data_IF_401799995764
#
_entry.id   IF_401799995764
#
_cell.length_a   1.000
_cell.length_b   1.000
_cell.length_c   1.000
_cell.angle_alpha   90.00
_cell.angle_beta   90.00
_cell.angle_gamma   90.00
#
_symmetry.space_group_name_H-M   'P 1'
#
loop_
_entity.id
_entity.type
_entity.pdbx_description
1 polymer ?
#
# COMPACT_ATOMS: atom_id res chain seq x y z
N UNK A 1 49.38 40.82 -26.43
CA UNK A 1 49.93 39.85 -26.70
C UNK A 1 49.22 38.54 -27.49
N UNK A 2 48.41 39.01 -28.86
CA UNK A 2 49.13 38.08 -30.27
C UNK A 2 48.26 37.13 -30.38
N UNK A 3 47.35 36.89 -30.67
CA UNK A 3 47.05 35.40 -32.16
C UNK A 3 46.83 34.75 -32.30
N UNK A 4 46.15 33.93 -32.76
CA UNK A 4 45.56 33.70 -33.72
C UNK A 4 44.26 33.06 -34.18
N UNK A 5 43.67 33.54 -35.02
CA UNK A 5 42.11 32.55 -35.88
C UNK A 5 43.40 31.88 -36.96
N UNK A 6 42.60 30.31 -36.72
CA UNK A 6 42.35 30.07 -37.77
C UNK A 6 40.76 29.47 -38.79
N UNK A 7 40.33 29.85 -39.33
CA UNK A 7 39.25 29.66 -40.39
C UNK A 7 39.88 28.41 -41.09
N UNK A 8 38.88 27.32 -41.31
CA UNK A 8 39.15 26.18 -42.02
C UNK A 8 38.13 26.23 -42.85
N UNK A 9 37.59 26.66 -44.32
CA UNK A 9 36.60 26.48 -45.01
C UNK A 9 36.50 25.46 -45.71
N UNK A 10 36.31 24.39 -45.86
CA UNK A 10 36.18 23.40 -47.24
C UNK A 10 34.93 22.69 -47.91
N UNK A 11 35.17 23.61 -48.64
CA UNK A 11 34.42 23.28 -50.38
C UNK A 11 33.08 21.71 -50.51
N UNK A 12 31.83 22.56 -50.40
CA UNK A 12 31.38 21.72 -50.87
C UNK A 12 31.74 20.55 -52.33
N UNK A 13 31.09 19.66 -52.37
CA UNK A 13 31.21 18.99 -53.89
C UNK A 13 29.62 18.22 -54.21
N UNK A 14 29.20 19.20 -54.67
CA UNK A 14 27.94 18.73 -55.56
C UNK A 14 27.98 17.33 -56.67
N UNK A 15 27.80 16.64 -55.91
CA UNK A 15 27.18 15.30 -57.17
C UNK A 15 25.90 14.76 -57.57
N UNK A 16 25.63 14.92 -58.42
CA UNK A 16 24.35 14.98 -59.63
C UNK A 16 24.53 13.62 -59.65
N UNK A 17 23.22 12.65 -58.96
CA UNK A 17 23.24 10.96 -59.67
C UNK A 17 21.72 11.31 -59.61
N UNK A 18 21.75 10.69 -60.89
CA UNK A 18 20.36 10.58 -62.09
C UNK A 18 20.03 9.04 -61.76
N UNK A 19 18.24 8.93 -61.19
CA UNK A 19 18.16 7.43 -61.66
C UNK A 19 18.30 6.67 -60.70
N UNK A 20 16.55 5.65 -60.64
CA UNK A 20 16.22 4.90 -61.30
C UNK A 20 14.93 4.67 -60.46
N UNK A 21 13.72 5.14 -60.91
CA UNK A 21 11.93 4.84 -60.80
C UNK A 21 12.12 3.01 -60.55
N UNK A 22 12.05 2.77 -59.16
CA UNK A 22 11.71 1.01 -58.53
C UNK A 22 10.19 1.32 -57.73
N UNK A 23 9.34 1.06 -58.53
CA UNK A 23 8.06 0.98 -58.21
C UNK A 23 8.08 -0.41 -57.19
N UNK A 24 8.23 0.02 -55.98
CA UNK A 24 7.96 -1.35 -54.79
C UNK A 24 6.65 -0.90 -54.46
N UNK A 25 5.77 -1.73 -54.78
CA UNK A 25 4.48 -2.56 -54.36
C UNK A 25 4.46 -2.19 -52.43
N UNK A 26 4.34 -1.07 -52.07
CA UNK A 26 3.93 -1.10 -50.74
C UNK A 26 2.11 -1.75 -50.39
N UNK A 27 2.87 -3.25 -49.35
CA UNK A 27 1.71 -3.97 -49.41
C UNK A 27 1.32 -3.38 -47.99
N UNK A 28 0.06 -2.99 -47.92
CA UNK A 28 -0.49 -1.84 -46.82
C UNK A 28 -0.73 -3.45 -45.82
N UNK A 29 0.09 -4.06 -44.55
CA UNK A 29 -0.17 -4.50 -43.51
C UNK A 29 -0.83 -3.72 -42.44
N UNK A 30 -2.60 -3.35 -43.08
CA UNK A 30 -3.15 -3.10 -41.72
C UNK A 30 -3.25 -4.19 -40.80
N UNK A 31 -2.25 -4.35 -39.70
CA UNK A 31 -2.57 -4.70 -38.43
C UNK A 31 -2.93 -3.74 -37.40
N UNK A 32 -3.44 -2.94 -37.68
CA UNK A 32 -4.13 -2.32 -36.45
C UNK A 32 -4.57 -3.40 -35.09
N UNK A 33 -3.29 -4.23 -34.56
CA UNK A 33 -3.97 -4.14 -33.31
C UNK A 33 -3.42 -3.66 -32.12
N UNK A 34 -4.48 -2.46 -32.21
CA UNK A 34 -4.86 -1.77 -31.09
C UNK A 34 -4.93 -2.28 -29.76
N UNK A 35 -4.17 -2.96 -29.27
CA UNK A 35 -4.24 -3.62 -28.02
C UNK A 35 -4.05 -2.40 -26.99
N UNK A 36 -4.80 -1.40 -27.01
CA UNK A 36 -5.36 -0.48 -25.75
C UNK A 36 -5.35 -1.57 -24.45
N UNK A 37 -4.26 -2.01 -23.97
CA UNK A 37 -4.43 -2.61 -22.28
C UNK A 37 -4.94 -1.08 -21.58
N UNK A 38 -6.24 -1.33 -21.23
CA UNK A 38 -7.17 -0.74 -20.98
C UNK A 38 -5.84 -0.78 -18.92
N UNK A 39 -4.87 0.18 -18.85
CA UNK A 39 -4.00 0.20 -17.90
C UNK A 39 -5.31 0.09 -16.56
N UNK A 40 -5.24 -1.27 -16.01
CA UNK A 40 -6.49 -1.01 -15.09
C UNK A 40 -5.84 -0.50 -14.10
N UNK A 41 -6.26 0.63 -13.81
CA UNK A 41 -5.65 1.54 -12.19
C UNK A 41 -5.84 1.05 -10.86
N UNK A 42 -4.95 0.47 -10.84
CA UNK A 42 -4.65 -0.77 -9.26
C UNK A 42 -4.82 0.33 -8.37
N UNK A 43 -5.60 1.65 -7.94
CA UNK A 43 -5.75 2.65 -6.89
C UNK A 43 -6.90 2.49 -6.31
N UNK A 44 -7.47 1.57 -6.65
CA UNK A 44 -8.90 0.57 -5.74
C UNK A 44 -9.12 -0.06 -5.58
N UNK A 45 -8.00 -1.05 -5.50
CA UNK A 45 -7.67 -2.42 -4.98
C UNK A 45 -7.14 -2.81 -3.87
N UNK A 46 -7.84 -3.17 -3.32
CA UNK A 46 -7.10 -3.64 -1.54
C UNK A 46 -6.23 -4.25 -1.46
N UNK A 47 -4.81 -4.19 -0.84
CA UNK A 47 -3.64 -4.72 -0.47
C UNK A 47 -3.96 -5.92 0.04
N UNK A 48 -3.39 -7.39 0.03
CA UNK A 48 -3.01 -8.55 0.60
C UNK A 48 -1.87 -8.47 0.81
N UNK A 49 -1.20 -8.73 2.50
CA UNK A 49 -0.21 -8.91 2.34
C UNK A 49 0.41 -10.03 2.76
N UNK A 50 1.35 -10.84 2.95
CA UNK A 50 1.89 -12.24 3.48
C UNK A 50 1.86 -11.96 4.82
N UNK A 51 0.97 -13.19 5.27
CA UNK A 51 1.01 -13.06 6.73
C UNK A 51 2.63 -13.92 7.06
N UNK A 52 2.74 -12.86 7.98
CA UNK A 52 4.44 -12.45 8.73
C UNK A 52 4.07 -12.80 10.04
N UNK A 53 3.09 -12.53 10.50
CA UNK A 53 2.91 -12.69 12.23
C UNK A 53 1.52 -13.27 12.66
N UNK A 54 1.78 -13.61 14.27
CA UNK A 54 0.51 -13.94 15.01
C UNK A 54 0.36 -13.74 15.86
N UNK A 55 -0.80 -12.89 16.66
CA UNK A 55 -1.44 -12.99 17.88
C UNK A 55 -1.75 -14.05 18.15
N UNK A 56 -1.49 -14.05 20.12
CA UNK A 56 -2.18 -14.65 20.70
C UNK A 56 -3.28 -14.20 21.88
N UNK A 57 -4.32 -14.14 20.86
CA UNK A 57 -5.52 -12.99 21.82
C UNK A 57 -6.59 -13.81 23.00
N UNK A 58 -6.19 -13.81 23.85
CA UNK A 58 -6.78 -15.18 25.03
C UNK A 58 -7.45 -16.47 24.87
N UNK A 59 -6.13 -16.68 23.96
CA UNK A 59 -6.26 -18.46 23.74
C UNK A 59 -6.61 -18.54 21.91
N UNK A 60 -7.18 -17.62 21.48
CA UNK A 60 -7.03 -17.36 19.64
C UNK A 60 -5.96 -16.92 19.33
N UNK A 61 -5.64 -17.71 17.99
CA UNK A 61 -4.54 -17.48 17.14
C UNK A 61 -5.34 -16.86 16.03
N UNK A 62 -4.14 -15.48 16.28
CA UNK A 62 -4.89 -14.30 14.83
C UNK A 62 -3.84 -14.32 13.58
N UNK A 63 -4.23 -15.01 12.58
CA UNK A 63 -2.79 -14.67 11.99
C UNK A 63 -2.86 -13.14 10.86
N UNK A 64 -1.54 -12.58 11.13
CA UNK A 64 -1.36 -10.73 10.74
C UNK A 64 -0.87 -10.58 9.39
N UNK A 65 -1.21 -10.38 8.63
CA UNK A 65 -0.69 -9.47 7.48
C UNK A 65 -0.09 -7.73 8.03
N UNK A 66 1.26 -7.75 7.92
CA UNK A 66 2.27 -6.63 8.57
C UNK A 66 2.54 -5.45 7.29
N UNK A 67 1.70 -4.63 7.49
CA UNK A 67 2.06 -3.24 7.44
C UNK A 67 3.25 -2.79 7.18
N UNK A 68 4.12 -2.90 7.18
CA UNK A 68 5.79 -2.37 7.51
C UNK A 68 6.29 -1.22 6.87
N UNK A 69 6.15 -0.97 5.28
CA UNK A 69 6.76 0.18 4.96
C UNK A 69 5.07 1.55 4.80
N UNK A 70 5.50 2.63 4.83
CA UNK A 70 4.63 3.94 5.15
C UNK A 70 3.45 3.40 4.19
N UNK A 71 3.90 3.33 3.11
CA UNK A 71 2.59 2.97 1.75
C UNK A 71 1.64 2.22 2.13
N UNK A 72 2.10 0.97 2.93
CA UNK A 72 1.33 -0.53 3.32
C UNK A 72 0.40 0.20 4.49
N UNK A 73 1.06 0.79 5.35
CA UNK A 73 0.37 1.58 6.50
C UNK A 73 -0.85 2.35 6.18
N UNK A 74 -0.28 3.13 5.55
CA UNK A 74 -1.21 4.06 5.06
C UNK A 74 -2.73 3.49 3.80
N UNK A 75 -2.01 2.32 3.18
CA UNK A 75 -3.26 1.92 2.89
C UNK A 75 -3.85 1.27 3.19
N UNK A 76 -3.19 0.32 4.26
CA UNK A 76 -3.86 0.02 5.49
C UNK A 76 -5.36 -1.12 4.55
N UNK A 77 -6.45 -1.64 5.22
CA UNK A 77 -7.73 -2.45 4.76
C UNK A 77 -8.18 -1.56 4.23
N UNK A 78 -7.95 -1.18 3.32
CA UNK A 78 -8.53 0.01 1.89
C UNK A 78 -9.38 -0.94 1.05
N UNK A 79 -10.23 -0.87 0.58
CA UNK A 79 -10.92 -1.66 -0.17
C UNK A 79 -11.38 -3.02 -0.08
N UNK A 80 -10.97 -3.25 0.90
CA UNK A 80 -11.35 -4.86 1.20
C UNK A 80 -13.08 -4.77 1.82
N UNK A 81 -13.46 -5.94 1.52
CA UNK A 81 -15.31 -5.81 1.48
C UNK A 81 -14.93 -7.12 2.44
N UNK A 82 -14.22 -7.79 2.98
CA UNK A 82 -14.52 -8.92 4.26
C UNK A 82 -13.03 -8.64 4.57
N UNK A 83 -12.72 -9.16 6.31
CA UNK A 83 -12.04 -9.64 7.16
C UNK A 83 -12.22 -10.86 7.69
N UNK A 84 -11.59 -11.91 7.75
CA UNK A 84 -12.04 -13.19 8.07
C UNK A 84 -11.67 -13.07 9.89
N UNK A 85 -12.40 -13.74 10.74
CA UNK A 85 -12.22 -13.66 11.90
C UNK A 85 -11.14 -14.22 12.76
N UNK A 86 -9.85 -14.95 12.00
CA UNK A 86 -8.93 -15.72 12.73
C UNK A 86 -7.81 -14.39 11.86
N UNK A 87 -8.00 -13.21 11.02
CA UNK A 87 -7.24 -12.58 10.31
C UNK A 87 -7.13 -11.11 10.77
N UNK A 88 -6.07 -10.61 10.59
CA UNK A 88 -6.18 -8.63 10.94
C UNK A 88 -4.95 -8.45 10.16
N UNK A 89 -4.61 -7.09 10.68
CA UNK A 89 -3.34 -6.36 9.79
C UNK A 89 -2.78 -6.03 11.19
N UNK A 90 -1.66 -6.09 11.07
CA UNK A 90 -0.52 -5.46 12.58
C UNK A 90 0.43 -4.26 11.67
N UNK A 91 -0.04 -3.21 12.08
CA UNK A 91 1.11 -1.52 12.08
C UNK A 91 2.10 -1.69 13.17
N UNK A 92 3.16 -2.34 12.81
CA UNK A 92 4.47 -1.85 13.80
C UNK A 92 4.86 -0.31 13.24
N UNK A 93 5.69 0.46 14.43
CA UNK A 93 6.19 1.59 14.36
C UNK A 93 7.50 1.50 15.14
N UNK A 94 8.23 2.04 14.35
CA UNK A 94 9.92 1.99 14.83
C UNK A 94 10.17 2.72 16.33
N UNK A 95 9.34 4.06 16.13
CA UNK A 95 9.00 4.58 17.53
C UNK A 95 8.04 4.76 18.20
N UNK A 96 7.52 4.92 19.76
CA UNK A 96 6.54 4.71 20.35
C UNK A 96 6.06 6.33 19.61
N UNK A 97 4.70 6.20 19.42
CA UNK A 97 3.60 7.54 18.71
C UNK A 97 2.47 7.78 19.37
N UNK A 98 1.63 8.87 19.39
CA UNK A 98 0.38 8.83 19.16
C UNK A 98 -0.42 8.41 18.21
N UNK A 99 -0.89 7.41 18.02
CA UNK A 99 -1.07 6.83 16.40
C UNK A 99 -2.25 7.40 16.03
N UNK A 100 -2.78 7.70 15.00
CA UNK A 100 -3.79 8.15 14.56
C UNK A 100 -4.29 7.13 13.34
N UNK A 101 -5.53 7.04 12.80
CA UNK A 101 -6.33 6.06 12.23
C UNK A 101 -7.22 6.77 11.54
N UNK A 102 -7.81 6.53 10.25
CA UNK A 102 -8.60 6.59 9.54
C UNK A 102 -9.66 5.53 9.08
N UNK A 103 -10.80 5.63 8.23
CA UNK A 103 -11.56 4.54 7.74
C UNK A 103 -11.73 5.44 6.14
N UNK A 104 -10.96 5.95 5.98
CA UNK A 104 -10.86 6.55 4.37
C UNK A 104 -10.71 5.03 3.56
N UNK A 105 -12.00 5.14 2.84
CA UNK A 105 -11.80 3.84 1.93
C UNK A 105 -12.14 2.51 2.46
N UNK A 106 -12.12 2.11 3.75
CA UNK A 106 -12.59 1.51 4.47
C UNK A 106 -13.94 1.21 3.96
N UNK A 107 -14.51 -0.18 3.90
CA UNK A 107 -15.63 -0.55 3.19
C UNK A 107 -15.96 -1.60 4.38
N UNK A 108 -15.49 -1.61 5.37
CA UNK A 108 -16.17 -2.74 6.83
C UNK A 108 -16.11 -2.09 7.98
N UNK A 109 -16.73 -2.18 8.77
CA UNK A 109 -16.40 -1.77 10.50
C UNK A 109 -15.09 -2.58 10.82
N UNK A 110 -14.04 -2.11 11.51
CA UNK A 110 -13.07 -2.48 12.14
C UNK A 110 -13.22 -2.42 13.65
N UNK A 111 -12.18 -3.05 14.35
CA UNK A 111 -12.09 -2.88 15.72
C UNK A 111 -10.55 -2.54 15.40
N UNK A 112 -10.02 -2.05 16.57
CA UNK A 112 -8.54 -1.04 16.34
C UNK A 112 -8.33 -1.46 18.14
N UNK A 113 -6.75 -2.14 17.98
CA UNK A 113 -6.14 -2.64 19.30
C UNK A 113 -5.25 -1.61 19.38
N UNK A 114 -4.87 -0.78 20.17
CA UNK A 114 -3.80 0.12 20.34
C UNK A 114 -2.49 -0.74 21.29
N UNK A 115 -1.58 -0.80 21.18
CA UNK A 115 -0.32 -1.56 22.27
C UNK A 115 0.41 -0.64 22.13
N UNK A 116 1.25 -1.04 23.75
CA UNK A 116 2.14 -0.50 23.97
C UNK A 116 3.27 -1.59 24.43
N UNK A 117 4.30 -2.21 23.90
CA UNK A 117 4.88 -2.95 24.09
C UNK A 117 4.28 -4.28 24.69
N UNK A 118 3.02 -4.89 23.64
CA UNK A 118 2.51 -5.83 23.64
C UNK A 118 1.28 -6.08 24.82
N UNK A 119 0.92 -4.55 25.39
CA UNK A 119 0.30 -4.20 26.28
C UNK A 119 -0.88 -3.04 26.12
N UNK A 120 -2.10 -3.42 26.00
CA UNK A 120 -3.47 -2.82 25.67
C UNK A 120 -3.60 -1.51 26.24
N UNK A 121 -3.42 -0.28 25.41
CA UNK A 121 -2.97 1.25 25.84
C UNK A 121 -4.93 1.30 25.46
N UNK A 122 -5.62 0.79 24.71
CA UNK A 122 -7.07 1.28 23.76
C UNK A 122 -7.62 0.18 23.47
N UNK A 123 -8.81 0.13 23.17
CA UNK A 123 -9.03 -0.64 22.31
C UNK A 123 -10.86 0.15 21.68
N UNK A 124 -10.74 0.43 20.17
CA UNK A 124 -11.90 0.92 19.23
C UNK A 124 -12.46 0.01 19.15
N UNK A 125 -13.86 0.13 19.64
CA UNK A 125 -14.85 -1.38 18.99
C UNK A 125 -15.51 -0.69 17.75
N UNK A 126 -15.72 -1.44 16.57
CA UNK A 126 -16.91 -1.39 15.76
C UNK A 126 -16.94 -0.22 14.87
N UNK A 127 -15.21 0.40 14.89
CA UNK A 127 -15.24 1.77 14.36
C UNK A 127 -16.10 1.95 12.49
N UNK A 128 -16.73 2.60 12.21
CA UNK A 128 -17.58 2.23 11.31
C UNK A 128 -16.82 3.17 10.08
N UNK A 129 -17.15 2.53 8.53
CA UNK A 129 -16.32 3.21 7.65
C UNK A 129 -16.55 4.68 7.54
N UNK A 130 -15.81 5.21 7.18
CA UNK A 130 -15.94 6.55 6.42
C UNK A 130 -17.10 7.21 5.68
N UNK A 131 -18.07 8.03 6.14
CA UNK A 131 -19.46 8.26 5.40
C UNK A 131 -19.35 9.65 4.97
N UNK A 132 -18.49 10.65 5.58
CA UNK A 132 -18.01 12.28 5.29
C UNK A 132 -16.82 12.34 5.13
N UNK A 133 -16.48 13.28 4.56
CA UNK A 133 -15.36 14.30 4.61
C UNK A 133 -15.47 15.55 5.05
N UNK A 134 -14.05 15.62 5.88
CA UNK A 134 -13.07 14.84 6.15
C UNK A 134 -13.47 13.67 7.04
N UNK A 135 -12.87 12.77 7.03
CA UNK A 135 -12.96 11.33 7.72
C UNK A 135 -12.61 11.97 9.16
N UNK A 136 -13.33 10.71 10.24
CA UNK A 136 -13.03 11.31 11.40
C UNK A 136 -11.71 10.79 11.89
N UNK A 137 -11.08 10.96 12.66
CA UNK A 137 -9.81 10.27 12.84
C UNK A 137 -10.00 9.48 14.24
N UNK A 138 -9.70 8.26 14.41
CA UNK A 138 -9.47 7.50 15.63
C UNK A 138 -8.25 7.63 16.31
N UNK A 139 -8.42 6.97 17.60
CA UNK A 139 -6.80 6.52 18.69
C UNK A 139 -6.60 7.14 20.09
N UNK A 140 -6.23 6.28 20.85
CA UNK A 140 -5.78 7.23 21.95
C UNK A 140 -4.69 8.54 22.07
N UNK A 141 -5.01 9.16 23.22
CA UNK A 141 -4.50 10.02 23.63
C UNK A 141 -2.53 9.29 24.33
N UNK A 142 -2.44 8.21 24.12
CA UNK A 142 -1.02 7.74 24.59
C UNK A 142 -0.43 7.16 23.21
N UNK A 143 1.17 7.18 23.87
CA UNK A 143 2.11 6.82 22.72
C UNK A 143 1.45 4.94 22.79
N UNK A 144 1.95 4.51 21.53
CA UNK A 144 1.78 3.41 21.27
C UNK A 144 2.73 2.88 20.38
N UNK A 145 3.95 1.44 20.01
CA UNK A 145 4.28 0.81 19.07
C UNK A 145 3.72 -0.02 18.05
N UNK A 146 2.43 -0.42 18.28
CA UNK A 146 2.18 -1.48 17.46
C UNK A 146 0.44 -1.20 17.35
N UNK A 147 -0.47 -1.23 16.07
CA UNK A 147 -1.98 -1.27 16.27
C UNK A 147 -2.11 -2.69 15.38
N UNK A 148 -3.09 -3.25 16.33
CA UNK A 148 -3.69 -4.50 15.28
C UNK A 148 -5.26 -4.21 15.11
N UNK A 149 -5.60 -4.04 13.57
CA UNK A 149 -6.76 -4.51 13.27
C UNK A 149 -7.44 -5.71 12.85
N UNK A 150 -8.71 -5.85 13.28
CA UNK A 150 -9.62 -7.04 12.94
C UNK A 150 -10.87 -6.51 12.38
N UNK A 151 -11.58 -7.51 12.21
CA UNK A 151 -12.97 -7.12 11.72
C UNK A 151 -13.93 -6.70 12.99
N UNK A 152 -14.81 -5.69 13.04
CA UNK A 152 -15.59 -5.42 14.04
C UNK A 152 -16.40 -6.00 14.01
N UNK A 153 -16.21 -5.99 15.53
CA UNK A 153 -17.05 -7.01 16.80
C UNK A 153 -16.22 -8.04 16.98
N UNK A 154 -14.87 -8.62 16.52
CA UNK A 154 -14.16 -9.24 16.86
C UNK A 154 -13.14 -9.56 18.01
N UNK A 155 -12.84 -8.01 18.44
CA UNK A 155 -11.79 -7.22 19.52
C UNK A 155 -13.03 -7.80 20.99
N UNK A 156 -14.27 -7.71 20.59
CA UNK A 156 -15.24 -8.02 21.46
C UNK A 156 -15.61 -9.50 22.00
N UNK A 157 -15.57 -10.37 20.96
CA UNK A 157 -15.81 -11.60 20.81
C UNK A 157 -14.61 -12.18 21.23
N UNK A 158 -13.36 -11.38 21.62
CA UNK A 158 -12.09 -12.16 21.88
C UNK A 158 -11.91 -11.98 23.62
N UNK A 159 -12.50 -10.72 24.32
CA UNK A 159 -12.70 -10.16 25.15
C UNK A 159 -11.74 -9.23 25.83
N UNK A 160 -11.06 -8.63 24.51
CA UNK A 160 -10.04 -7.62 24.55
C UNK A 160 -10.50 -6.55 25.41
N UNK A 161 -9.60 -6.29 26.60
CA UNK A 161 -9.34 -4.65 27.62
C UNK A 161 -8.38 -3.94 27.26
N UNK A 162 -8.31 -3.03 27.91
CA UNK A 162 -7.25 -2.02 28.13
C UNK A 162 -6.41 -3.13 29.52
N UNK A 163 -5.08 -2.82 29.27
CA UNK A 163 -4.23 -3.78 30.63
C UNK A 163 -3.85 -5.11 29.97
N UNK A 164 -4.71 -6.08 29.00
CA UNK A 164 -4.46 -7.19 28.58
C UNK A 164 -2.95 -7.10 27.68
N UNK A 165 -2.29 -8.23 27.82
CA UNK A 165 -1.28 -8.71 27.40
C UNK A 165 -1.20 -9.61 25.78
N UNK A 166 -1.32 -9.22 25.18
CA UNK A 166 -0.91 -9.65 23.50
C UNK A 166 0.38 -9.94 23.37
N UNK A 167 0.81 -11.10 23.17
CA UNK A 167 1.99 -11.76 22.57
C UNK A 167 1.73 -12.05 20.98
N UNK A 168 2.72 -11.15 20.25
CA UNK A 168 3.06 -11.31 19.06
C UNK A 168 4.33 -12.19 18.61
N UNK A 169 3.97 -13.09 17.74
CA UNK A 169 4.73 -13.91 17.17
C UNK A 169 5.27 -13.13 15.92
N UNK A 170 6.65 -12.84 15.38
CA UNK A 170 6.67 -12.90 13.62
C UNK A 170 7.35 -14.22 13.22
N UNK A 171 6.66 -14.73 12.03
CA UNK A 171 6.83 -15.84 11.32
C UNK A 171 7.85 -15.76 10.51
N UNK A 172 9.45 -15.89 11.05
CA UNK A 172 10.53 -16.27 9.98
C UNK A 172 10.46 -17.06 8.62
N UNK A 173 10.01 -16.12 7.37
CA UNK A 173 10.14 -16.57 6.07
C UNK A 173 11.07 -17.72 5.95
N UNK A 174 11.00 -19.37 5.29
CA UNK A 174 12.01 -19.96 5.43
C UNK A 174 12.70 -19.55 4.27
#
# INVERSE_FOLDING_TARGET
>A
MMTGKKSFMLKIKLTLFLGLLLLSCQSTNLNGNNSSMAQITTENQGQILPITAKADINGEMIELEVAQTSEQQAKGLMYRLSLQKNRGMLFPFAQPLVARFWMKNVSIPLDMIFLKDGIVKAVLLNVPPCAVDPCPVYGPNTMVNQVIELAGGRAKELGVKEGDKIKIEFISRP
#
